data_IF_972246088791
#
_entry.id   IF_972246088791
#
_cell.length_a   1.000
_cell.length_b   1.000
_cell.length_c   1.000
_cell.angle_alpha   90.00
_cell.angle_beta   90.00
_cell.angle_gamma   90.00
#
_symmetry.space_group_name_H-M   'P 1'
#
loop_
_entity.id
_entity.type
_entity.pdbx_description
1 polymer ?
#
# COMPACT_ATOMS: atom_id res chain seq x y z
N UNK A 1 59.24 38.78 -23.29
CA UNK A 1 58.52 39.25 -22.97
C UNK A 1 57.66 38.39 -23.67
N UNK A 2 57.13 37.05 -22.21
CA UNK A 2 56.17 36.23 -23.06
C UNK A 2 54.99 36.57 -22.61
N UNK A 3 53.67 36.54 -23.56
CA UNK A 3 52.40 37.41 -23.11
C UNK A 3 51.37 35.46 -22.79
N UNK A 4 51.30 35.25 -21.27
CA UNK A 4 50.69 34.48 -20.93
C UNK A 4 49.10 34.20 -21.12
N UNK A 5 48.50 33.88 -22.32
CA UNK A 5 47.24 33.64 -23.24
C UNK A 5 46.60 32.91 -22.19
N UNK A 6 45.38 33.99 -21.29
CA UNK A 6 44.36 32.98 -20.19
C UNK A 6 43.51 32.62 -21.14
N UNK A 7 43.38 31.32 -20.77
CA UNK A 7 42.00 30.46 -21.79
C UNK A 7 40.86 30.94 -21.26
N UNK A 8 40.03 31.73 -21.39
CA UNK A 8 39.01 31.77 -20.21
C UNK A 8 38.15 29.93 -20.67
N UNK A 9 37.83 29.57 -19.76
CA UNK A 9 37.16 28.32 -19.87
C UNK A 9 35.90 28.80 -19.64
N UNK A 10 35.17 28.39 -20.64
CA UNK A 10 33.58 29.24 -20.81
C UNK A 10 32.64 27.82 -20.52
N UNK A 11 32.00 28.99 -18.98
CA UNK A 11 31.25 28.53 -17.75
C UNK A 11 30.18 27.51 -17.96
N UNK A 12 29.68 27.89 -19.26
CA UNK A 12 27.96 27.49 -20.19
C UNK A 12 28.02 26.22 -19.65
N UNK A 13 29.27 25.13 -19.87
CA UNK A 13 29.05 23.55 -19.94
C UNK A 13 29.13 23.36 -18.84
N UNK A 14 29.58 23.89 -17.76
CA UNK A 14 29.80 23.04 -16.47
C UNK A 14 28.18 23.43 -15.74
N UNK A 15 27.75 24.48 -16.43
CA UNK A 15 26.50 24.87 -15.41
C UNK A 15 25.24 23.74 -16.21
N UNK A 16 25.27 23.20 -17.90
CA UNK A 16 24.41 22.46 -18.28
C UNK A 16 24.74 21.28 -17.63
N UNK A 17 25.90 20.75 -17.08
CA UNK A 17 26.32 18.86 -16.66
C UNK A 17 25.67 19.47 -15.32
N UNK A 18 25.63 20.31 -14.30
CA UNK A 18 25.49 20.74 -13.45
C UNK A 18 23.26 20.53 -13.18
N UNK A 19 22.81 21.02 -13.94
CA UNK A 19 21.45 21.07 -14.31
C UNK A 19 21.04 19.77 -14.56
N UNK A 20 21.82 18.67 -15.44
CA UNK A 20 21.73 17.23 -16.41
C UNK A 20 21.52 16.36 -14.66
N UNK A 21 22.08 16.90 -13.79
CA UNK A 21 22.47 15.67 -12.38
C UNK A 21 21.19 15.97 -11.25
N UNK A 22 20.28 16.67 -11.46
CA UNK A 22 18.98 16.86 -10.75
C UNK A 22 18.06 16.10 -11.33
N UNK A 23 18.30 14.96 -11.31
CA UNK A 23 16.88 13.62 -11.63
C UNK A 23 15.79 14.01 -10.95
N UNK A 24 14.91 15.38 -10.74
CA UNK A 24 13.56 15.03 -9.92
C UNK A 24 12.90 13.79 -10.17
N UNK A 25 13.28 13.03 -8.96
CA UNK A 25 12.57 11.32 -8.56
C UNK A 25 11.13 12.37 -9.07
N UNK A 26 10.41 11.12 -9.96
CA UNK A 26 9.28 11.61 -10.50
C UNK A 26 8.14 11.11 -8.53
N UNK A 27 7.13 12.01 -7.92
CA UNK A 27 6.75 11.70 -6.94
C UNK A 27 5.41 10.97 -7.34
N UNK A 28 5.34 10.09 -6.16
CA UNK A 28 3.64 9.45 -6.76
C UNK A 28 2.70 10.70 -5.85
N UNK A 29 1.75 10.29 -6.26
CA UNK A 29 0.26 11.13 -5.95
C UNK A 29 -0.42 10.17 -5.60
N UNK A 30 -1.12 10.13 -4.46
CA UNK A 30 -1.95 9.62 -3.60
C UNK A 30 -3.15 10.56 -3.76
N UNK A 31 -4.64 10.22 -4.09
CA UNK A 31 -5.51 11.03 -3.97
C UNK A 31 -6.81 9.76 -2.83
N UNK A 32 -7.35 10.30 -1.94
CA UNK A 32 -7.97 9.53 -0.59
C UNK A 32 -8.97 10.63 -1.28
N UNK A 33 -10.41 9.46 -1.59
CA UNK A 33 -11.58 9.80 -1.55
C UNK A 33 -12.85 9.60 -0.85
N UNK A 34 -13.56 9.63 0.23
CA UNK A 34 -14.36 9.73 1.00
C UNK A 34 -15.66 9.49 -0.24
N UNK A 35 -16.24 8.00 -0.31
CA UNK A 35 -17.45 7.80 -0.47
C UNK A 35 -18.55 7.56 0.83
N UNK A 36 -18.50 6.96 1.41
CA UNK A 36 -18.78 6.97 2.53
C UNK A 36 -20.50 7.98 3.03
N UNK A 37 -21.28 7.64 3.73
CA UNK A 37 -21.88 8.91 4.26
C UNK A 37 -21.92 9.16 5.32
N UNK A 38 -20.41 9.00 5.75
CA UNK A 38 -20.20 9.70 7.29
C UNK A 38 -18.48 9.67 6.97
N UNK A 39 -18.12 10.84 7.96
CA UNK A 39 -16.74 11.38 7.83
C UNK A 39 -15.78 10.15 8.40
N UNK A 40 -14.98 9.78 7.44
CA UNK A 40 -14.19 8.85 7.76
C UNK A 40 -12.38 10.22 8.06
N UNK A 41 -12.11 9.10 9.06
CA UNK A 41 -10.53 9.90 9.46
C UNK A 41 -9.09 8.92 8.49
N UNK A 42 -8.52 9.08 7.70
CA UNK A 42 -7.57 9.22 7.19
C UNK A 42 -6.38 8.56 7.97
N UNK A 43 -5.78 7.45 8.33
CA UNK A 43 -4.85 7.04 9.21
C UNK A 43 -3.27 7.20 8.01
N UNK A 44 -2.01 7.60 8.13
CA UNK A 44 -0.98 7.01 7.70
C UNK A 44 -0.01 6.85 8.43
N UNK A 45 0.76 5.29 7.74
CA UNK A 45 2.02 5.13 8.69
C UNK A 45 2.90 4.54 7.28
N UNK A 46 4.38 5.53 7.81
CA UNK A 46 5.49 5.16 6.89
C UNK A 46 6.04 3.69 6.90
N UNK A 47 6.43 2.83 6.37
CA UNK A 47 7.67 1.75 7.16
C UNK A 47 8.62 2.00 7.33
N UNK A 48 9.10 1.24 8.26
CA UNK A 48 10.70 1.62 9.08
C UNK A 48 11.62 1.86 8.31
N UNK A 49 12.00 3.04 8.25
CA UNK A 49 13.76 3.41 7.78
C UNK A 49 13.07 3.72 6.19
N UNK A 50 12.18 4.82 5.94
CA UNK A 50 11.46 5.87 5.05
C UNK A 50 11.31 6.91 5.85
N UNK A 51 11.76 7.77 5.20
CA UNK A 51 11.03 8.96 5.97
C UNK A 51 9.63 9.34 5.64
N UNK A 52 9.02 9.71 7.17
CA UNK A 52 7.62 9.99 6.84
C UNK A 52 7.03 10.67 6.32
N UNK A 53 5.41 11.04 5.77
CA UNK A 53 4.61 11.94 5.45
C UNK A 53 4.94 12.94 6.16
N UNK A 54 4.28 14.43 5.71
CA UNK A 54 4.46 15.51 6.33
C UNK A 54 2.89 15.17 7.33
N UNK A 55 2.20 14.52 6.97
CA UNK A 55 0.78 14.53 6.95
C UNK A 55 0.70 13.03 7.28
N UNK A 56 0.06 12.49 8.70
CA UNK A 56 -0.45 11.56 9.29
C UNK A 56 -1.50 11.24 9.45
N UNK A 57 -2.81 11.86 9.43
CA UNK A 57 -4.17 11.86 9.49
C UNK A 57 -4.58 13.52 9.21
N UNK A 58 -5.88 13.40 9.04
CA UNK A 58 -6.91 13.95 8.70
C UNK A 58 -8.10 13.59 8.95
N UNK A 59 -9.22 14.74 8.82
CA UNK A 59 -10.82 14.50 8.56
C UNK A 59 -11.13 14.77 7.29
N UNK A 60 -11.62 13.40 6.04
CA UNK A 60 -12.57 13.29 5.07
C UNK A 60 -14.21 13.49 5.18
N UNK A 61 -14.68 14.84 4.85
CA UNK A 61 -16.04 14.51 4.82
C UNK A 61 -16.40 13.42 3.55
N UNK A 62 -17.62 13.31 3.76
CA UNK A 62 -18.45 12.52 2.80
C UNK A 62 -18.31 13.42 1.67
N UNK A 63 -17.74 12.89 0.50
CA UNK A 63 -17.69 13.25 -1.30
C UNK A 63 -16.44 14.14 -0.91
N UNK A 64 -15.61 14.32 -0.05
CA UNK A 64 -14.38 15.85 0.10
C UNK A 64 -12.87 14.49 -0.99
N UNK A 65 -12.46 14.83 -1.07
CA UNK A 65 -10.91 14.08 -1.73
C UNK A 65 -9.71 15.50 -0.67
N UNK A 66 -8.77 14.74 -0.42
CA UNK A 66 -7.58 15.04 -0.04
C UNK A 66 -6.41 14.54 -1.55
N UNK A 67 -5.65 15.31 -2.02
CA UNK A 67 -4.29 14.51 -2.15
C UNK A 67 -2.80 14.84 -1.43
N UNK A 68 -2.03 13.77 -1.45
CA UNK A 68 -0.86 13.61 -0.51
C UNK A 68 -0.18 13.25 -1.60
N UNK A 69 1.30 13.98 -1.85
CA UNK A 69 2.46 13.34 -2.56
C UNK A 69 3.53 12.93 -1.67
N UNK A 70 3.81 11.63 -2.22
CA UNK A 70 4.97 10.99 -1.77
C UNK A 70 6.08 10.95 -2.77
N UNK A 71 7.46 10.80 -1.82
CA UNK A 71 8.67 9.97 -3.02
C UNK A 71 8.35 9.20 -3.45
N UNK A 72 9.19 8.84 -4.43
CA UNK A 72 9.11 7.62 -5.16
C UNK A 72 9.61 6.07 -4.71
N UNK A 73 10.67 6.50 -3.63
CA UNK A 73 11.16 5.14 -2.68
C UNK A 73 10.10 5.19 -1.59
N UNK A 74 8.73 5.76 -1.54
CA UNK A 74 8.54 5.96 -0.31
C UNK A 74 7.68 4.19 -0.33
N UNK A 75 7.26 3.59 1.17
CA UNK A 75 6.85 2.42 0.99
C UNK A 75 6.00 2.80 2.90
N UNK A 76 4.68 2.30 2.82
CA UNK A 76 3.33 2.65 3.99
C UNK A 76 2.54 2.19 3.45
N UNK A 77 1.35 2.33 4.43
CA UNK A 77 -0.08 2.25 4.61
C UNK A 77 -1.15 3.31 4.67
N UNK A 78 -2.07 3.11 4.73
CA UNK A 78 -3.53 4.05 4.59
C UNK A 78 -4.33 3.16 5.38
N UNK A 79 -5.31 4.15 5.55
CA UNK A 79 -6.34 3.16 6.39
C UNK A 79 -7.31 4.34 6.77
N UNK A 80 -8.52 3.88 6.61
CA UNK A 80 -9.78 4.59 7.33
C UNK A 80 -10.70 4.62 9.23
N UNK A 81 -10.07 5.57 9.49
CA UNK A 81 -10.62 5.69 11.16
C UNK A 81 -12.04 5.97 10.83
N UNK A 82 -13.00 5.23 11.87
CA UNK A 82 -14.63 5.49 12.20
C UNK A 82 -15.02 5.42 13.33
N UNK A 83 -15.74 6.43 13.75
CA UNK A 83 -16.52 6.46 15.12
C UNK A 83 -15.70 7.18 15.65
N UNK A 84 -15.06 7.91 15.65
CA UNK A 84 -14.13 8.93 16.01
C UNK A 84 -14.81 10.79 16.18
N UNK A 85 -14.56 10.53 17.59
CA UNK A 85 -14.72 11.67 18.62
C UNK A 85 -13.73 12.48 19.36
N UNK A 86 -13.80 13.68 19.98
CA UNK A 86 -12.79 13.98 20.75
C UNK A 86 -13.46 14.51 22.22
N UNK A 87 -13.02 13.55 23.59
CA UNK A 87 -13.55 13.84 24.84
C UNK A 87 -13.61 15.43 25.57
N UNK A 88 -13.67 15.50 26.38
CA UNK A 88 -13.86 17.00 26.98
C UNK A 88 -12.45 17.13 27.42
N UNK A 89 -11.66 16.32 27.29
CA UNK A 89 -10.25 16.59 27.92
C UNK A 89 -9.39 17.07 26.01
N UNK A 90 -10.08 16.92 25.27
CA UNK A 90 -9.46 17.43 24.32
C UNK A 90 -8.69 16.08 23.51
N UNK A 91 -9.12 14.63 24.12
CA UNK A 91 -8.47 13.68 23.26
C UNK A 91 -9.19 12.95 22.25
N UNK A 92 -8.52 12.49 21.23
CA UNK A 92 -9.29 12.29 19.87
C UNK A 92 -9.01 10.79 19.92
N UNK A 93 -9.86 10.05 19.85
CA UNK A 93 -9.88 8.55 19.55
C UNK A 93 -11.18 8.04 18.51
N UNK A 94 -11.23 7.10 18.15
CA UNK A 94 -12.07 6.31 17.17
C UNK A 94 -12.63 5.23 17.85
N UNK A 95 -13.86 5.08 16.85
CA UNK A 95 -14.00 3.32 17.44
C UNK A 95 -13.35 1.80 16.39
N UNK A 96 -13.16 2.54 15.54
CA UNK A 96 -12.64 1.34 14.73
C UNK A 96 -11.16 2.05 13.73
N UNK A 97 -9.70 1.36 13.67
CA UNK A 97 -8.75 2.35 13.14
C UNK A 97 -7.98 2.75 13.98
N UNK A 98 -8.41 3.02 15.28
CA UNK A 98 -7.18 4.56 16.55
C UNK A 98 -6.41 4.07 16.16
N UNK A 99 -5.26 4.92 16.16
CA UNK A 99 -3.79 5.03 15.89
C UNK A 99 -3.32 5.08 17.39
N UNK A 100 -3.79 5.05 18.50
CA UNK A 100 -3.68 5.45 19.74
C UNK A 100 -2.87 6.57 20.18
N UNK A 101 -2.78 7.35 19.29
CA UNK A 101 -2.03 9.23 19.51
C UNK A 101 -2.62 10.11 20.28
N UNK A 102 -4.14 9.99 20.24
CA UNK A 102 -4.77 10.70 21.26
C UNK A 102 -5.19 11.85 20.44
N UNK A 103 -4.79 11.80 19.37
CA UNK A 103 -4.82 13.21 18.20
C UNK A 103 -5.29 12.96 16.94
N UNK A 104 -5.39 14.01 15.96
CA UNK A 104 -5.81 13.86 14.74
C UNK A 104 -4.98 13.15 14.05
N UNK A 105 -3.59 13.37 14.36
CA UNK A 105 -2.68 12.99 13.48
C UNK A 105 -1.85 11.47 14.05
N UNK A 106 -1.73 10.77 13.23
CA UNK A 106 -1.06 9.47 13.88
C UNK A 106 0.30 9.10 13.98
N UNK A 107 1.12 10.57 13.64
CA UNK A 107 2.69 10.72 14.01
C UNK A 107 3.30 9.21 14.50
N UNK A 108 3.33 8.23 13.55
CA UNK A 108 4.07 7.16 13.49
C UNK A 108 3.44 6.22 13.77
N UNK A 109 2.06 5.79 14.56
CA UNK A 109 1.53 4.96 14.98
C UNK A 109 1.02 4.43 13.99
N UNK A 110 0.52 3.28 14.29
CA UNK A 110 0.18 2.36 12.75
C UNK A 110 -2.07 2.10 13.65
N UNK A 111 -2.59 1.90 12.94
CA UNK A 111 -4.02 0.64 13.09
C UNK A 111 -3.91 0.30 14.43
N UNK A 112 -4.97 0.33 15.16
CA UNK A 112 -5.09 -0.48 15.98
C UNK A 112 -6.11 -2.22 15.50
N UNK A 113 -6.34 -2.86 14.91
CA UNK A 113 -7.02 -3.91 14.75
C UNK A 113 -8.30 -4.18 15.31
N UNK A 114 -9.46 -4.24 14.59
CA UNK A 114 -9.61 -4.47 13.28
C UNK A 114 -9.45 -3.13 12.28
N UNK A 115 -8.71 -2.97 11.55
CA UNK A 115 -8.87 -2.15 10.24
C UNK A 115 -8.42 -2.81 8.69
N UNK A 116 -8.87 -2.25 7.72
CA UNK A 116 -8.78 -2.28 6.35
C UNK A 116 -6.89 -1.39 5.69
N UNK A 117 -6.75 -2.37 5.48
CA UNK A 117 -5.28 -1.30 5.22
C UNK A 117 -5.28 -1.53 3.57
N UNK A 118 -4.52 -0.42 3.04
CA UNK A 118 -4.29 0.36 1.59
C UNK A 118 -2.64 0.39 1.71
N UNK A 119 -1.61 -0.55 1.53
CA UNK A 119 -0.33 -0.81 1.31
C UNK A 119 0.32 -0.88 0.12
N UNK A 120 1.63 0.16 0.02
CA UNK A 120 2.47 0.28 -1.05
C UNK A 120 3.63 -0.03 -0.44
N UNK A 121 4.66 -0.26 -1.55
CA UNK A 121 6.01 -0.10 -1.67
C UNK A 121 6.36 0.60 -2.99
N UNK A 122 6.70 1.52 -3.23
CA UNK A 122 6.86 2.17 -4.38
C UNK A 122 8.03 1.83 -4.64
N UNK A 123 8.68 1.84 -6.29
CA UNK A 123 9.87 1.91 -6.84
C UNK A 123 10.63 0.50 -6.42
N UNK A 124 9.78 -0.51 -6.25
CA UNK A 124 10.38 -1.98 -5.39
C UNK A 124 11.05 -2.74 -6.53
N UNK A 125 10.99 -4.07 -6.01
CA UNK A 125 12.00 -4.90 -7.11
C UNK A 125 11.57 -4.39 -8.72
N UNK A 126 12.61 -4.56 -9.46
CA UNK A 126 12.51 -4.15 -10.87
C UNK A 126 12.17 -2.74 -11.15
N UNK A 127 11.58 -2.27 -10.20
CA UNK A 127 11.60 -0.40 -10.39
C UNK A 127 9.38 -0.28 -10.38
N UNK A 128 9.16 -1.42 -9.94
CA UNK A 128 7.97 -1.40 -10.34
C UNK A 128 6.85 -0.77 -8.51
N UNK A 129 5.94 -0.19 -8.74
CA UNK A 129 5.15 -0.14 -7.38
C UNK A 129 4.57 -1.33 -7.27
N UNK A 130 4.69 -1.88 -6.02
CA UNK A 130 3.82 -3.01 -5.23
C UNK A 130 2.70 -2.02 -4.28
N UNK A 131 1.70 -2.79 -4.33
CA UNK A 131 0.51 -2.15 -3.62
C UNK A 131 -0.59 -3.49 -3.58
N UNK A 132 -1.89 -3.09 -2.62
CA UNK A 132 -2.37 -4.18 -2.10
C UNK A 132 -3.77 -3.38 -0.98
N UNK A 133 -4.65 -4.34 -0.70
CA UNK A 133 -5.53 -4.08 0.28
C UNK A 133 -5.34 -5.23 1.01
N UNK A 134 -5.09 -4.63 2.18
CA UNK A 134 -4.85 -5.97 3.63
C UNK A 134 -6.47 -6.11 4.46
N UNK A 135 -6.84 -7.13 4.79
CA UNK A 135 -7.51 -7.41 5.74
C UNK A 135 -7.45 -8.63 6.30
N UNK A 136 -5.68 -8.78 6.66
CA UNK A 136 -4.70 -9.69 7.80
C UNK A 136 -5.32 -9.24 9.03
N UNK A 137 -5.15 -7.45 9.23
CA UNK A 137 -5.59 -6.83 10.12
C UNK A 137 -7.12 -6.58 10.28
N UNK A 138 -7.70 -7.54 10.00
CA UNK A 138 -9.18 -7.43 9.91
C UNK A 138 -9.61 -6.32 8.81
N UNK A 139 -11.26 -6.46 9.43
CA UNK A 139 -11.96 -5.18 8.01
C UNK A 139 -12.59 -4.43 8.98
N UNK A 140 -12.78 -2.87 8.74
CA UNK A 140 -13.75 -2.11 9.49
C UNK A 140 -14.56 -1.19 8.61
N UNK A 141 -14.04 -1.21 6.84
CA UNK A 141 -14.77 -0.83 6.39
C UNK A 141 -14.44 -1.24 4.46
N UNK A 142 -14.96 -1.07 3.34
CA UNK A 142 -14.47 -0.98 2.54
C UNK A 142 -13.29 0.36 1.82
N UNK A 143 -12.62 -0.61 1.12
CA UNK A 143 -11.39 0.18 0.10
C UNK A 143 -11.42 -0.47 -1.16
N UNK A 144 -11.30 0.89 -1.57
CA UNK A 144 -10.86 0.13 -3.48
C UNK A 144 -9.14 1.51 -3.54
N UNK A 145 -8.45 0.32 -3.98
CA UNK A 145 -6.91 1.04 -4.87
C UNK A 145 -6.99 1.08 -6.40
N UNK A 146 -7.66 2.16 -7.23
CA UNK A 146 -7.01 2.28 -8.83
C UNK A 146 -6.27 3.16 -8.81
N UNK A 147 -4.76 2.23 -9.76
CA UNK A 147 -4.06 3.14 -10.22
C UNK A 147 -4.47 4.21 -11.34
N UNK A 148 -3.82 5.16 -11.60
CA UNK A 148 -4.20 6.43 -12.55
C UNK A 148 -2.86 6.42 -13.32
N UNK A 149 -2.92 6.25 -14.61
CA UNK A 149 -1.65 6.06 -15.84
C UNK A 149 -1.05 4.60 -15.12
N UNK A 150 0.13 4.44 -15.42
CA UNK A 150 1.00 3.73 -15.23
C UNK A 150 0.78 2.68 -16.32
N UNK A 151 1.63 1.21 -16.01
CA UNK A 151 1.74 0.12 -17.11
C UNK A 151 1.96 -0.95 -16.10
N UNK A 152 1.62 -2.08 -17.01
CA UNK A 152 1.69 -3.45 -16.60
C UNK A 152 1.00 -4.31 -16.11
N UNK A 153 0.59 -5.63 -16.98
CA UNK A 153 0.06 -6.47 -16.68
C UNK A 153 -0.75 -7.00 -15.42
N UNK A 154 -0.17 -6.46 -13.81
CA UNK A 154 -1.40 -6.20 -12.91
C UNK A 154 -1.22 -4.96 -12.26
N UNK A 155 -1.35 -3.81 -13.16
CA UNK A 155 -1.71 -3.27 -13.14
C UNK A 155 -3.05 -2.77 -12.97
N UNK A 156 -3.88 -2.76 -11.86
CA UNK A 156 -5.30 -2.80 -12.04
C UNK A 156 -5.79 -2.53 -10.72
N UNK A 157 -7.35 -1.96 -10.60
CA UNK A 157 -7.78 -1.80 -9.37
C UNK A 157 -7.95 -2.98 -8.89
N UNK A 158 -7.88 -2.69 -7.07
CA UNK A 158 -7.84 -4.40 -6.22
C UNK A 158 -8.49 -3.07 -5.10
N UNK A 159 -8.73 -4.12 -3.89
CA UNK A 159 -9.22 -4.21 -2.78
C UNK A 159 -11.04 -4.62 -2.54
N UNK A 160 -11.83 -4.13 -1.86
CA UNK A 160 -12.72 -4.48 -1.60
C UNK A 160 -14.06 -3.65 -1.41
N UNK A 161 -15.27 -4.22 -2.36
CA UNK A 161 -16.39 -3.12 -2.45
C UNK A 161 -17.51 -3.67 -1.46
N UNK A 162 -17.43 -5.15 -1.17
CA UNK A 162 -18.52 -5.59 -0.28
C UNK A 162 -17.96 -4.88 1.58
N UNK A 163 -19.68 -5.35 1.58
CA UNK A 163 -19.19 -4.93 3.46
C UNK A 163 -19.31 -6.17 3.97
N UNK A 164 -18.49 -6.40 4.48
CA UNK A 164 -17.82 -7.25 5.30
C UNK A 164 -18.34 -7.76 7.04
N UNK A 165 -19.25 -6.35 7.82
CA UNK A 165 -19.25 -6.45 8.69
C UNK A 165 -21.18 -6.78 8.46
N UNK A 166 -21.46 -6.82 7.42
CA UNK A 166 -22.70 -7.87 7.89
C UNK A 166 -22.49 -9.04 7.48
N UNK A 167 -21.44 -9.55 7.14
CA UNK A 167 -20.83 -10.96 6.60
C UNK A 167 -19.99 -11.93 7.83
N UNK A 168 -19.87 -10.82 8.80
CA UNK A 168 -18.75 -11.45 9.93
C UNK A 168 -19.27 -12.39 10.54
N UNK A 169 -18.14 -13.02 10.55
CA UNK A 169 -18.70 -14.52 11.89
C UNK A 169 -18.82 -13.97 13.22
N UNK A 170 -20.07 -14.01 14.16
CA UNK A 170 -20.36 -13.49 15.44
C UNK A 170 -19.22 -13.29 16.83
N UNK A 171 -18.26 -14.57 16.37
CA UNK A 171 -17.07 -14.68 17.03
C UNK A 171 -16.12 -13.01 16.75
N UNK A 172 -16.13 -12.95 15.46
CA UNK A 172 -14.89 -11.77 15.30
C UNK A 172 -15.74 -10.81 14.98
N UNK A 173 -16.90 -10.46 15.55
CA UNK A 173 -17.95 -9.59 15.48
C UNK A 173 -17.09 -8.10 16.45
N UNK A 174 -16.94 -7.23 15.63
CA UNK A 174 -16.80 -5.97 17.01
C UNK A 174 -18.04 -5.15 17.19
N UNK A 175 -19.27 -5.09 17.87
CA UNK A 175 -20.17 -4.15 18.18
C UNK A 175 -19.81 -2.92 18.20
N UNK A 176 -20.62 -1.93 17.88
CA UNK A 176 -21.00 -0.79 18.45
C UNK A 176 -21.45 -0.13 19.77
N UNK A 177 -21.00 0.80 20.28
CA UNK A 177 -21.38 1.16 21.90
C UNK A 177 -22.70 0.24 22.22
N UNK A 178 -23.64 1.05 21.33
CA UNK A 178 -24.91 0.42 21.83
C UNK A 178 -25.29 -1.13 21.45
N UNK A 179 -24.47 -2.11 21.53
CA UNK A 179 -24.89 -3.25 20.89
C UNK A 179 -25.53 -3.62 19.62
N UNK A 180 -25.85 -2.49 18.71
CA UNK A 180 -27.14 -2.98 17.46
C UNK A 180 -26.36 -3.33 16.55
N UNK A 181 -25.23 -2.77 16.29
CA UNK A 181 -24.53 -2.95 14.74
C UNK A 181 -23.40 -3.34 15.01
N UNK A 182 -23.05 -4.52 14.18
CA UNK A 182 -21.49 -4.55 13.48
C UNK A 182 -20.65 -3.56 12.64
N UNK A 183 -19.59 -3.35 13.66
CA UNK A 183 -18.60 -2.07 12.88
C UNK A 183 -17.45 -2.14 12.70
N UNK A 184 -17.19 -3.65 13.03
CA UNK A 184 -15.73 -3.86 12.12
C UNK A 184 -15.82 -5.59 13.02
N UNK A 185 -15.07 -6.51 11.88
CA UNK A 185 -14.76 -7.63 11.79
C UNK A 185 -12.85 -7.95 12.30
N UNK A 186 -12.84 -8.73 13.02
CA UNK A 186 -11.07 -8.89 13.19
C UNK A 186 -10.66 -10.04 12.66
N UNK A 187 -9.66 -9.95 12.32
CA UNK A 187 -8.88 -11.35 11.44
C UNK A 187 -9.33 -12.36 12.61
N UNK A 188 -9.25 -13.61 12.39
CA UNK A 188 -8.91 -15.04 13.10
C UNK A 188 -7.58 -14.85 14.16
N UNK A 189 -6.87 -14.04 13.66
CA UNK A 189 -5.01 -14.18 14.40
C UNK A 189 -5.60 -12.71 15.50
N UNK A 190 -6.49 -11.84 15.46
CA UNK A 190 -6.74 -10.77 16.15
C UNK A 190 -7.25 -11.52 17.18
N UNK A 191 -8.36 -11.85 16.65
CA UNK A 191 -9.60 -12.53 17.67
C UNK A 191 -9.18 -13.86 18.53
N UNK A 192 -8.14 -14.50 18.07
CA UNK A 192 -7.70 -15.94 18.55
C UNK A 192 -6.51 -16.38 18.90
N UNK A 193 -5.35 -14.93 18.62
CA UNK A 193 -4.10 -15.26 18.86
C UNK A 193 -3.12 -16.75 18.49
N UNK A 194 -3.82 -17.54 17.70
CA UNK A 194 -3.59 -18.73 17.53
C UNK A 194 -2.47 -18.54 16.30
N UNK A 195 -0.84 -19.25 16.53
CA UNK A 195 -0.23 -19.48 15.64
C UNK A 195 -0.09 -20.03 14.10
N UNK A 196 -1.70 -20.82 13.89
CA UNK A 196 -1.82 -21.07 12.38
C UNK A 196 -3.24 -20.28 11.46
N UNK A 197 -3.38 -18.91 12.94
CA UNK A 197 -4.14 -17.81 12.25
C UNK A 197 -2.80 -16.77 11.96
N UNK A 198 -2.19 -16.38 12.43
CA UNK A 198 -0.81 -15.61 12.76
C UNK A 198 -0.02 -15.98 11.75
N UNK A 199 0.34 -17.36 11.37
CA UNK A 199 0.97 -17.45 10.64
C UNK A 199 2.60 -17.30 10.98
N UNK A 200 2.61 -17.57 12.02
CA UNK A 200 3.61 -17.65 12.77
C UNK A 200 3.93 -18.69 13.74
N UNK A 201 5.23 -19.23 14.27
CA UNK A 201 6.07 -19.88 14.97
C UNK A 201 5.93 -21.12 14.11
N UNK A 202 5.40 -22.19 14.14
CA UNK A 202 5.68 -22.87 12.71
C UNK A 202 4.93 -23.40 11.71
N UNK A 203 4.25 -22.30 11.94
CA UNK A 203 3.39 -21.61 10.43
C UNK A 203 3.71 -20.38 9.61
N UNK A 204 5.51 -20.01 9.87
CA UNK A 204 5.79 -18.79 8.96
C UNK A 204 6.03 -19.34 7.44
N UNK A 205 5.69 -20.12 7.04
CA UNK A 205 5.34 -20.31 5.34
C UNK A 205 4.42 -20.52 4.87
N UNK A 206 4.59 -19.89 3.35
CA UNK A 206 3.24 -20.65 2.29
C UNK A 206 2.79 -22.19 2.32
N UNK A 207 3.81 -22.94 2.70
CA UNK A 207 3.57 -23.96 2.86
C UNK A 207 2.93 -24.64 4.15
N UNK A 208 3.02 -24.00 5.55
CA UNK A 208 2.79 -24.32 6.30
C UNK A 208 1.26 -23.83 6.60
N UNK A 209 1.54 -22.11 6.71
CA UNK A 209 0.20 -21.20 6.77
C UNK A 209 -0.98 -21.31 5.62
N UNK A 210 -2.21 -22.03 5.90
CA UNK A 210 -3.41 -22.38 5.07
C UNK A 210 -3.95 -21.41 4.96
N UNK A 211 -5.01 -21.18 4.36
CA UNK A 211 -6.52 -20.33 4.61
C UNK A 211 -7.43 -21.04 5.38
N UNK A 212 -7.57 -20.22 6.53
CA UNK A 212 -8.41 -20.90 7.44
C UNK A 212 -10.39 -20.66 6.26
N UNK A 213 -11.43 -21.11 7.83
CA UNK A 213 -12.65 -21.01 7.13
C UNK A 213 -12.77 -19.55 7.21
N UNK A 214 -12.17 -18.79 8.75
CA UNK A 214 -12.59 -17.36 8.90
C UNK A 214 -12.24 -16.53 7.33
N UNK A 215 -10.59 -17.08 6.79
CA UNK A 215 -9.75 -16.15 5.87
C UNK A 215 -11.00 -16.56 4.54
N UNK A 216 -11.22 -17.26 4.07
CA UNK A 216 -11.85 -17.54 3.27
C UNK A 216 -13.48 -17.05 2.98
N UNK A 217 -13.85 -16.40 4.39
CA UNK A 217 -15.17 -15.42 4.32
C UNK A 217 -14.76 -14.32 4.16
N UNK A 218 -13.37 -13.76 4.48
CA UNK A 218 -13.21 -12.86 4.33
C UNK A 218 -12.91 -12.91 2.83
N UNK A 219 -12.27 -14.16 2.05
CA UNK A 219 -11.93 -13.42 0.39
C UNK A 219 -13.36 -13.72 -0.10
N UNK A 220 -14.31 -14.60 0.32
CA UNK A 220 -15.18 -14.47 -0.99
C UNK A 220 -16.00 -13.12 -0.83
N UNK A 221 -15.85 -12.37 0.12
CA UNK A 221 -16.55 -10.68 0.40
C UNK A 221 -15.68 -9.67 -0.30
N UNK A 222 -14.09 -10.10 -0.76
CA UNK A 222 -13.45 -9.34 -0.81
C UNK A 222 -12.18 -10.03 -1.53
N UNK A 223 -12.78 -10.52 -2.81
CA UNK A 223 -11.52 -11.28 -3.71
C UNK A 223 -10.22 -10.48 -4.17
N UNK A 224 -9.80 -9.77 -4.07
CA UNK A 224 -8.81 -9.06 -4.48
C UNK A 224 -8.21 -8.40 -3.35
N UNK A 225 -8.48 -8.83 -2.36
CA UNK A 225 -7.61 -8.34 -0.97
C UNK A 225 -6.90 -9.59 -0.68
N UNK A 226 -6.34 -9.47 0.09
CA UNK A 226 -5.36 -10.00 1.32
C UNK A 226 -6.59 -10.44 2.53
N UNK A 227 -6.47 -11.68 2.55
CA UNK A 227 -7.56 -12.38 3.91
C UNK A 227 -6.36 -13.02 4.69
N UNK A 228 -5.66 -13.21 4.41
CA UNK A 228 -4.23 -13.92 4.98
C UNK A 228 -3.25 -13.73 4.88
N UNK A 229 -1.92 -13.74 5.69
CA UNK A 229 -0.45 -13.29 5.18
C UNK A 229 -0.07 -14.11 4.19
N UNK A 230 -0.41 -14.97 3.49
CA UNK A 230 0.15 -15.81 2.02
C UNK A 230 -0.55 -15.60 0.91
N UNK A 231 -1.55 -14.70 1.38
CA UNK A 231 -2.70 -14.58 -0.09
C UNK A 231 -2.48 -13.92 -1.64
N UNK A 232 -0.72 -13.82 -1.54
CA UNK A 232 -0.13 -13.40 -2.75
C UNK A 232 -0.76 -13.34 -3.93
N UNK A 233 -0.95 -14.85 -4.77
CA UNK A 233 -1.27 -14.82 -5.57
C UNK A 233 -2.44 -14.63 -5.91
N UNK A 234 -3.44 -14.04 -5.38
CA UNK A 234 -4.68 -13.09 -6.00
C UNK A 234 -4.69 -11.55 -5.03
N UNK A 235 -3.48 -11.01 -4.66
CA UNK A 235 -4.27 -9.82 -3.79
C UNK A 235 -3.06 -8.78 -3.90
N UNK A 236 -1.55 -9.39 -4.79
CA UNK A 236 -0.23 -8.12 -4.50
C UNK A 236 -0.37 -7.87 -6.21
N UNK A 237 -0.77 -6.63 -6.39
CA UNK A 237 -0.51 -5.97 -7.63
C UNK A 237 0.66 -4.99 -7.79
N UNK A 238 0.97 -4.66 -8.89
CA UNK A 238 2.19 -3.90 -9.26
C UNK A 238 1.71 -3.28 -10.63
N UNK A 239 2.58 -1.91 -10.67
CA UNK A 239 2.43 -0.86 -11.53
C UNK A 239 3.66 0.02 -11.78
N UNK A 240 3.76 0.37 -13.12
CA UNK A 240 5.27 1.16 -13.58
C UNK A 240 4.81 2.32 -13.66
N UNK A 241 4.77 3.30 -12.68
CA UNK A 241 5.06 4.68 -12.83
C UNK A 241 3.40 5.13 -12.45
N UNK A 242 2.59 5.08 -11.51
CA UNK A 242 1.17 4.90 -11.73
C UNK A 242 0.88 5.76 -10.10
N UNK A 243 0.24 6.57 -10.25
CA UNK A 243 -0.70 7.43 -9.32
C UNK A 243 -1.50 6.59 -8.90
N UNK A 244 -2.03 6.97 -7.63
CA UNK A 244 -3.45 5.93 -6.77
C UNK A 244 -4.19 7.14 -6.51
N UNK A 245 -5.81 6.41 -6.99
CA UNK A 245 -6.93 6.80 -6.07
C UNK A 245 -7.37 5.63 -4.88
N UNK A 246 -7.33 6.04 -3.96
CA UNK A 246 -7.91 5.43 -2.92
C UNK A 246 -9.47 6.21 -2.35
N UNK A 247 -10.13 5.04 -2.41
CA UNK A 247 -11.32 5.18 -2.62
C UNK A 247 -11.98 4.48 -1.11
N UNK A 248 -12.28 5.28 0.17
CA UNK A 248 -13.16 4.66 1.30
C UNK A 248 -14.74 4.44 1.01
N UNK A 249 -15.52 3.80 0.76
CA UNK A 249 -16.82 3.02 0.54
C UNK A 249 -16.84 3.03 -0.87
N UNK A 250 -16.15 2.55 -1.87
CA UNK A 250 -16.75 2.69 -3.28
C UNK A 250 -17.77 2.15 -3.16
N UNK A 251 -18.49 2.08 -4.86
CA UNK A 251 -19.75 2.09 -4.90
C UNK A 251 -19.55 0.77 -5.88
N UNK A 252 -20.66 0.06 -5.56
CA UNK A 252 -20.82 -1.69 -6.42
C UNK A 252 -19.88 -1.65 -7.80
N UNK A 253 -20.12 -0.22 -8.75
CA UNK A 253 -19.98 0.02 -9.84
C UNK A 253 -18.57 -0.17 -10.11
N UNK A 254 -17.78 -0.04 -9.20
CA UNK A 254 -16.26 0.11 -8.78
C UNK A 254 -15.65 -1.25 -9.02
N UNK A 255 -16.14 -2.23 -8.46
CA UNK A 255 -16.10 -3.46 -8.57
C UNK A 255 -15.04 -4.23 -9.97
N UNK A 256 -13.92 -4.22 -9.06
CA UNK A 256 -12.73 -5.19 -10.39
C UNK A 256 -13.10 -6.00 -11.54
N UNK A 257 -14.23 -6.72 -10.33
CA UNK A 257 -14.84 -8.63 -11.43
C UNK A 257 -15.47 -8.17 -12.50
N UNK A 258 -16.15 -6.36 -11.80
CA UNK A 258 -17.25 -6.29 -13.28
C UNK A 258 -16.73 -5.75 -14.96
N UNK A 259 -15.00 -5.40 -14.80
CA UNK A 259 -14.91 -4.67 -16.12
C UNK A 259 -14.51 -5.71 -17.23
N UNK A 260 -14.38 -6.82 -16.61
CA UNK A 260 -14.00 -8.16 -17.70
C UNK A 260 -15.12 -8.14 -18.95
N UNK A 261 -16.60 -7.46 -18.61
CA UNK A 261 -17.89 -7.61 -19.23
C UNK A 261 -17.44 -6.39 -20.05
N UNK A 262 -16.93 -5.05 -20.66
CA UNK A 262 -17.76 -3.94 -21.21
C UNK A 262 -17.14 -4.28 -22.86
N UNK A 263 -16.04 -4.80 -22.75
CA UNK A 263 -15.53 -4.60 -23.77
C UNK A 263 -15.87 -6.13 -25.06
N UNK A 264 -16.74 -6.83 -25.17
CA UNK A 264 -17.45 -7.76 -25.62
C UNK A 264 -18.97 -7.55 -26.34
N UNK A 265 -19.62 -6.49 -26.32
CA UNK A 265 -20.74 -6.44 -27.10
C UNK A 265 -20.46 -5.27 -27.65
N UNK A 266 -19.97 -4.82 -29.16
CA UNK A 266 -20.66 -4.36 -30.37
C UNK A 266 -20.62 -5.11 -31.22
N UNK A 267 -21.81 -5.69 -31.78
CA UNK A 267 -22.28 -6.44 -33.26
C UNK A 267 -22.37 -7.81 -33.65
N UNK A 268 -23.68 -7.86 -33.94
CA UNK A 268 -24.34 -8.49 -34.49
C UNK A 268 -25.16 -9.69 -33.86
N UNK A 269 -26.18 -9.66 -34.14
CA UNK A 269 -27.54 -11.16 -34.04
C UNK A 269 -27.27 -12.18 -35.04
N UNK A 270 -27.12 -12.97 -35.01
CA UNK A 270 -28.09 -13.99 -35.76
C UNK A 270 -28.14 -15.16 -35.10
N UNK A 271 -29.56 -15.72 -35.09
CA UNK A 271 -29.92 -17.37 -34.39
C UNK A 271 -29.48 -18.30 -35.18
N UNK A 272 -29.49 -19.47 -34.02
CA UNK A 272 -29.74 -20.98 -34.08
C UNK A 272 -28.90 -21.75 -33.14
N UNK A 273 -29.17 -22.38 -32.52
CA UNK A 273 -29.70 -24.09 -32.21
C UNK A 273 -28.69 -24.96 -32.25
N UNK A 274 -28.87 -25.62 -30.75
CA UNK A 274 -28.66 -27.20 -30.84
C UNK A 274 -27.36 -27.87 -30.24
N UNK A 275 -27.60 -28.58 -29.16
CA UNK A 275 -27.25 -29.29 -28.57
C UNK A 275 -25.97 -30.20 -28.45
N UNK A 276 -25.61 -30.47 -27.47
CA UNK A 276 -24.84 -32.28 -26.92
C UNK A 276 -23.11 -32.20 -26.76
N UNK A 277 -23.02 -32.23 -25.37
CA UNK A 277 -22.17 -33.76 -24.80
C UNK A 277 -20.97 -33.55 -26.13
N UNK A 278 -19.37 -33.90 -25.17
CA UNK A 278 -19.07 -34.85 -24.65
C UNK A 278 -17.65 -34.23 -23.98
N UNK A 279 -17.02 -35.11 -23.00
CA UNK A 279 -15.40 -34.83 -22.88
C UNK A 279 -14.71 -36.42 -23.62
N UNK A 280 -13.41 -35.82 -23.99
CA UNK A 280 -12.66 -36.35 -22.77
C UNK A 280 -11.17 -35.59 -22.65
N UNK A 281 -10.59 -36.14 -21.37
CA UNK A 281 -9.36 -35.84 -21.04
C UNK A 281 -7.99 -36.32 -21.73
N UNK A 282 -7.03 -35.23 -21.81
CA UNK A 282 -5.63 -35.67 -21.98
C UNK A 282 -4.66 -34.65 -21.19
N UNK A 283 -4.06 -34.62 -20.47
CA UNK A 283 -2.73 -34.72 -19.84
C UNK A 283 -1.50 -33.74 -20.91
N UNK A 284 -1.22 -32.70 -20.42
CA UNK A 284 0.17 -32.19 -20.92
C UNK A 284 0.39 -31.49 -19.86
N UNK A 285 1.63 -31.52 -19.38
CA UNK A 285 2.23 -30.47 -18.25
C UNK A 285 3.49 -29.72 -19.34
N UNK A 286 3.32 -28.33 -18.95
CA UNK A 286 4.31 -27.52 -19.58
C UNK A 286 5.37 -27.28 -18.45
N UNK A 287 6.38 -27.01 -18.42
CA UNK A 287 7.98 -26.81 -17.13
C UNK A 287 7.20 -25.19 -17.18
N UNK A 288 7.34 -25.12 -16.08
CA UNK A 288 7.28 -23.65 -15.24
C UNK A 288 8.65 -22.61 -15.49
N UNK A 289 8.94 -21.76 -15.62
CA UNK A 289 10.69 -20.98 -15.58
C UNK A 289 10.27 -20.27 -13.80
N UNK A 290 11.40 -20.62 -13.21
CA UNK A 290 11.78 -20.33 -12.33
C UNK A 290 11.35 -18.21 -11.94
N UNK A 291 10.49 -17.73 -11.53
CA UNK A 291 10.21 -16.62 -11.26
C UNK A 291 11.36 -16.62 -9.80
N UNK A 292 12.39 -15.55 -9.46
CA UNK A 292 12.60 -14.98 -8.50
C UNK A 292 12.14 -14.55 -7.31
N UNK A 293 12.13 -14.28 -6.00
CA UNK A 293 11.45 -14.75 -4.90
C UNK A 293 11.73 -13.33 -4.57
N UNK A 294 11.06 -12.74 -5.02
CA UNK A 294 10.73 -11.19 -4.48
C UNK A 294 9.14 -10.90 -3.96
N UNK A 295 8.87 -11.68 -2.70
CA UNK A 295 7.96 -11.58 -2.19
C UNK A 295 7.95 -10.26 -0.86
N UNK A 296 6.57 -9.49 -0.58
CA UNK A 296 6.61 -8.48 0.04
C UNK A 296 7.09 -9.10 1.80
N UNK A 297 7.77 -8.63 2.21
CA UNK A 297 7.68 -9.42 3.86
C UNK A 297 6.68 -8.60 4.76
N UNK A 298 5.76 -8.97 5.06
CA UNK A 298 5.00 -8.73 5.77
C UNK A 298 5.70 -8.61 7.28
N UNK A 299 5.91 -7.61 7.72
CA UNK A 299 6.00 -7.61 8.82
C UNK A 299 4.80 -6.59 9.70
N UNK A 300 4.07 -7.54 9.89
CA UNK A 300 3.11 -7.87 10.88
C UNK A 300 3.60 -7.05 12.22
N UNK A 301 2.49 -6.02 13.09
CA UNK A 301 2.96 -5.82 14.37
C UNK A 301 3.82 -6.74 15.11
N UNK A 302 5.29 -6.68 14.86
CA UNK A 302 6.64 -7.03 15.80
C UNK A 302 6.31 -6.19 16.80
N UNK A 303 6.24 -6.57 18.17
CA UNK A 303 7.15 -5.76 19.30
C UNK A 303 8.38 -5.23 19.81
N UNK A 304 8.37 -3.74 19.58
CA UNK A 304 9.65 -3.43 19.47
C UNK A 304 10.61 -3.87 20.07
N UNK A 305 10.71 -4.60 20.88
CA UNK A 305 11.38 -4.77 22.18
C UNK A 305 12.79 -5.49 21.88
N UNK A 306 12.93 -6.20 20.53
CA UNK A 306 14.04 -6.87 20.35
C UNK A 306 14.59 -6.75 18.93
N UNK A 307 15.38 -5.68 18.46
CA UNK A 307 16.00 -5.51 17.28
C UNK A 307 17.57 -4.94 18.25
N UNK A 308 18.53 -5.76 17.93
CA UNK A 308 20.10 -5.05 17.94
C UNK A 308 20.63 -3.53 17.34
N UNK A 309 20.66 -2.58 17.73
CA UNK A 309 20.84 -0.93 17.16
C UNK A 309 22.17 -1.63 16.34
N UNK A 310 23.13 -2.82 16.18
CA UNK A 310 24.13 -2.73 15.61
C UNK A 310 24.15 -2.90 14.43
N UNK A 311 23.27 -2.96 13.38
CA UNK A 311 23.10 -2.82 11.80
C UNK A 311 22.68 -1.78 11.29
N UNK A 312 22.61 -0.71 11.88
CA UNK A 312 21.82 0.47 11.06
C UNK A 312 22.96 1.30 10.56
N UNK A 313 24.45 1.22 11.06
CA UNK A 313 25.19 2.83 11.07
C UNK A 313 25.85 2.49 10.04
N UNK A 314 25.73 1.32 9.06
CA UNK A 314 27.00 1.15 7.94
C UNK A 314 26.49 1.46 6.43
N UNK A 315 25.64 2.49 6.66
CA UNK A 315 24.86 2.70 4.79
C UNK A 315 24.68 4.16 4.68
N UNK A 316 24.93 4.83 5.68
CA UNK A 316 24.76 6.54 5.80
C UNK A 316 26.05 6.70 6.02
N UNK A 317 27.24 6.52 5.43
CA UNK A 317 28.46 7.38 5.65
C UNK A 317 29.07 6.97 4.06
N UNK A 318 28.47 6.60 3.36
CA UNK A 318 28.67 6.27 2.11
C UNK A 318 28.32 7.44 0.82
N UNK A 319 27.31 8.14 1.66
CA UNK A 319 26.48 9.58 0.38
C UNK A 319 26.98 10.84 1.16
N UNK A 320 27.41 10.91 1.94
CA UNK A 320 27.83 12.01 2.74
C UNK A 320 29.36 12.58 2.34
N UNK A 321 30.23 11.21 2.54
CA UNK A 321 31.61 11.55 2.00
C UNK A 321 31.91 12.30 0.35
N UNK A 322 31.06 11.54 -0.37
CA UNK A 322 31.13 11.88 -1.91
C UNK A 322 30.45 12.77 -2.42
N UNK A 323 29.33 13.83 -0.96
CA UNK A 323 29.24 15.57 -1.44
C UNK A 323 29.98 16.18 -0.67
N UNK A 324 30.75 15.65 0.33
CA UNK A 324 31.62 16.66 1.09
C UNK A 324 32.83 16.40 0.01
N UNK A 325 33.30 15.68 -0.55
CA UNK A 325 34.91 15.61 -1.03
C UNK A 325 34.77 16.76 -2.62
N UNK A 326 33.28 16.50 -3.24
CA UNK A 326 32.93 17.47 -4.59
C UNK A 326 32.68 19.14 -3.83
N UNK A 327 32.28 19.21 -3.08
CA UNK A 327 32.24 20.71 -2.63
C UNK A 327 33.73 21.08 -1.89
N UNK A 328 34.08 20.23 -1.58
CA UNK A 328 35.82 20.72 -0.92
C UNK A 328 36.90 20.93 -2.40
N UNK A 329 36.62 19.93 -3.78
CA UNK A 329 37.39 20.15 -4.60
C UNK A 329 36.89 21.41 -5.34
N UNK A 330 35.52 21.63 -5.39
CA UNK A 330 35.50 23.41 -6.32
C UNK A 330 36.21 24.72 -4.93
N UNK A 331 35.97 24.30 -4.29
CA UNK A 331 36.43 25.50 -3.03
C UNK A 331 38.03 25.08 -3.20
N UNK A 332 38.71 24.39 -3.27
CA UNK A 332 39.90 24.42 -3.42
C UNK A 332 40.27 24.92 -4.73
N UNK A 333 39.53 24.54 -5.88
CA UNK A 333 39.59 25.16 -7.16
C UNK A 333 39.35 26.71 -7.53
N UNK A 334 38.24 27.24 -6.63
CA UNK A 334 38.13 28.30 -6.53
C UNK A 334 39.36 29.05 -6.09
N UNK A 335 40.27 28.48 -4.77
CA UNK A 335 40.85 29.27 -3.97
C UNK A 335 42.43 29.22 -4.94
N UNK A 336 42.18 28.73 -6.38
CA UNK A 336 43.30 28.41 -7.06
C UNK A 336 42.93 29.18 -8.24
N UNK A 337 42.07 29.89 -8.25
CA UNK A 337 41.66 30.95 -9.59
C UNK A 337 41.20 32.68 -9.04
N UNK A 338 41.75 32.48 -7.70
CA UNK A 338 41.66 34.03 -7.20
C UNK A 338 42.52 34.20 -6.30
#
# INVERSE_FOLDING_TARGET
MEHNKLTLINPIPVLITLCVLVSEGKATTFTLLNKCDYTVWPGILTNAGVDPLPVTGFALRTGESKTITAPTTWGGRFWGRTLCAQDSAGKFSCGTGDCGSGKLECAGSGATPPATLAEFTLHGAGGLDFFDVSLVDGYNLPITVVPQGGSGENCTITGCVGDLNGDCPSELRVMSEDGKRGVACKSACDAFRLPQYCCDGAYRSPDTCKPSSYSKVFKSVCPRAYSYAYDDKTSTFTCASADYTITFCPSPDTNPSSKKSWEGQNSNSDSNESSSSSSPSSSSTPTSPQVSKGGMVYVGALDQSEIPWSACTRARESQSTAAFIVIMAIWRLWQLLF
#
